data_IF_605331155256
#
_entry.id   IF_605331155256
#
_cell.length_a   1.000
_cell.length_b   1.000
_cell.length_c   1.000
_cell.angle_alpha   90.00
_cell.angle_beta   90.00
_cell.angle_gamma   90.00
#
_symmetry.space_group_name_H-M   'P 1'
#
loop_
_entity.id
_entity.type
_entity.pdbx_description
1 polymer ?
#
# COMPACT_ATOMS: atom_id res chain seq x y z
N UNK A 1 -12.31 10.08 18.72
CA UNK A 1 -13.02 8.43 18.81
C UNK A 1 -13.15 8.15 17.44
N UNK A 2 -12.83 7.27 16.55
CA UNK A 2 -12.65 6.97 15.28
C UNK A 2 -14.25 6.29 15.41
N UNK A 3 -15.11 6.45 14.16
CA UNK A 3 -15.99 5.89 14.15
C UNK A 3 -15.90 4.32 13.63
N UNK A 4 -16.97 3.02 14.35
CA UNK A 4 -16.72 1.92 13.98
C UNK A 4 -17.23 1.28 13.03
N UNK A 5 -18.38 1.89 12.13
CA UNK A 5 -18.87 1.81 10.50
C UNK A 5 -18.44 2.48 9.76
N UNK A 6 -18.76 1.80 8.81
CA UNK A 6 -18.32 2.69 7.32
C UNK A 6 -19.33 3.51 7.16
N UNK A 7 -19.09 5.14 6.83
CA UNK A 7 -19.74 6.15 6.45
C UNK A 7 -20.20 6.18 5.27
N UNK A 8 -20.91 7.01 4.81
CA UNK A 8 -21.56 7.19 3.75
C UNK A 8 -20.06 8.52 2.99
N UNK A 9 -19.25 9.16 3.83
CA UNK A 9 -18.54 9.89 3.40
C UNK A 9 -16.72 8.95 2.72
N UNK A 10 -17.32 7.70 3.20
CA UNK A 10 -16.38 6.88 3.31
C UNK A 10 -16.10 6.02 2.02
N UNK A 11 -17.61 5.51 1.70
CA UNK A 11 -18.14 5.16 0.39
C UNK A 11 -18.00 6.36 -0.92
N UNK A 12 -18.15 7.41 -0.83
CA UNK A 12 -17.75 8.73 -1.85
C UNK A 12 -17.02 8.72 -2.18
N UNK A 13 -15.56 8.80 -0.96
CA UNK A 13 -13.94 9.04 -0.79
C UNK A 13 -13.82 7.39 -1.65
N UNK A 14 -14.25 6.38 -1.59
CA UNK A 14 -14.04 5.13 -2.05
C UNK A 14 -14.12 5.02 -3.82
N UNK A 15 -15.23 6.01 -3.79
CA UNK A 15 -15.76 5.83 -5.23
C UNK A 15 -15.30 7.02 -6.02
N UNK A 16 -14.71 7.79 -5.67
CA UNK A 16 -13.90 8.87 -6.03
C UNK A 16 -12.84 8.54 -6.93
N UNK A 17 -11.92 7.61 -5.82
CA UNK A 17 -10.53 7.03 -6.05
C UNK A 17 -10.39 6.33 -6.91
N UNK A 18 -11.76 5.60 -6.78
CA UNK A 18 -11.99 4.28 -8.26
C UNK A 18 -12.04 4.70 -9.39
N UNK A 19 -12.54 6.09 -9.66
CA UNK A 19 -12.46 7.00 -10.49
C UNK A 19 -11.09 7.91 -11.07
N UNK A 20 -11.03 8.20 -10.14
CA UNK A 20 -9.57 8.75 -9.89
C UNK A 20 -8.29 7.88 -10.91
N UNK A 21 -7.83 6.78 -9.93
CA UNK A 21 -7.39 5.48 -10.83
C UNK A 21 -7.33 5.56 -12.36
N UNK A 22 -8.80 5.78 -12.30
CA UNK A 22 -8.75 5.45 -14.14
C UNK A 22 -8.54 6.17 -15.07
N UNK A 23 -7.94 7.91 -14.39
CA UNK A 23 -8.02 8.29 -15.11
C UNK A 23 -6.30 8.41 -15.16
N UNK A 24 -5.88 7.93 -16.40
CA UNK A 24 -4.89 7.59 -16.59
C UNK A 24 -3.86 8.38 -17.72
N UNK A 25 -2.77 8.66 -17.43
CA UNK A 25 -2.26 8.92 -18.63
C UNK A 25 -1.53 7.93 -18.84
N UNK A 26 -1.08 7.80 -20.56
CA UNK A 26 -0.20 6.66 -20.89
C UNK A 26 1.26 6.15 -20.43
N UNK A 27 1.58 7.26 -18.92
CA UNK A 27 3.08 7.53 -18.10
C UNK A 27 2.19 7.13 -16.99
N UNK A 28 2.67 5.85 -16.21
CA UNK A 28 2.20 5.40 -15.31
C UNK A 28 3.47 6.13 -14.22
N UNK A 29 4.67 6.94 -14.55
CA UNK A 29 5.66 7.15 -13.54
C UNK A 29 4.91 8.39 -13.26
N UNK A 30 4.41 9.62 -14.10
CA UNK A 30 3.53 10.74 -13.92
C UNK A 30 2.36 10.73 -13.01
N UNK A 31 1.90 9.39 -13.29
CA UNK A 31 0.27 8.84 -12.57
C UNK A 31 0.39 8.63 -11.08
N UNK A 32 1.75 7.71 -11.03
CA UNK A 32 2.30 7.37 -9.44
C UNK A 32 2.32 8.67 -8.81
N UNK A 33 3.08 9.83 -9.14
CA UNK A 33 3.40 10.88 -9.02
C UNK A 33 2.24 12.22 -8.16
N UNK A 34 1.35 12.01 -9.60
CA UNK A 34 0.28 12.52 -9.19
C UNK A 34 -0.60 12.16 -7.79
N UNK A 35 -1.00 10.89 -7.79
CA UNK A 35 -1.79 9.93 -6.89
C UNK A 35 -1.11 10.07 -5.85
N UNK A 36 0.50 10.10 -5.59
CA UNK A 36 0.77 10.14 -4.41
C UNK A 36 1.05 11.95 -3.74
N UNK A 37 0.60 12.58 -4.34
CA UNK A 37 0.79 13.92 -4.43
C UNK A 37 -0.95 14.50 -3.87
N UNK A 38 -1.75 13.91 -4.58
CA UNK A 38 -3.31 13.78 -4.45
C UNK A 38 -3.77 13.27 -2.85
N UNK A 39 -3.01 11.95 -2.62
CA UNK A 39 -3.84 11.79 -1.54
C UNK A 39 -2.71 12.22 -0.16
N UNK A 40 -1.78 12.57 -0.64
CA UNK A 40 -0.74 13.35 0.32
C UNK A 40 -1.94 14.83 0.78
N UNK A 41 -2.28 15.09 -0.26
CA UNK A 41 -3.42 16.43 0.00
C UNK A 41 -4.14 16.28 0.89
N UNK A 42 -5.04 15.47 0.84
CA UNK A 42 -6.43 14.76 0.64
C UNK A 42 -5.91 14.34 2.59
N UNK A 43 -4.78 13.48 3.06
CA UNK A 43 -4.25 13.10 4.41
C UNK A 43 -3.93 14.11 5.05
N UNK A 44 -3.56 15.43 4.60
CA UNK A 44 -3.28 17.04 5.03
C UNK A 44 -4.37 17.43 5.80
N UNK A 45 -5.08 17.33 4.75
CA UNK A 45 -6.67 18.10 4.67
C UNK A 45 -8.19 17.87 5.60
N UNK A 46 -7.82 16.11 5.83
CA UNK A 46 -8.97 15.08 6.61
C UNK A 46 -8.33 14.05 7.53
N UNK A 47 -7.11 14.67 7.71
CA UNK A 47 -5.98 13.61 8.93
C UNK A 47 -6.39 12.25 8.64
N UNK A 48 -6.45 11.48 9.93
CA UNK A 48 -6.18 10.05 9.95
C UNK A 48 -7.68 9.69 9.93
N UNK A 49 -8.66 10.34 9.56
CA UNK A 49 -10.11 9.94 9.39
C UNK A 49 -10.33 9.37 7.55
N UNK A 50 -9.14 10.03 7.18
CA UNK A 50 -9.04 9.86 5.70
C UNK A 50 -8.40 8.73 5.62
N UNK A 51 -7.14 8.64 6.16
CA UNK A 51 -6.22 7.17 6.08
C UNK A 51 -7.03 6.25 6.58
N UNK A 52 -8.10 5.98 7.59
CA UNK A 52 -8.79 4.94 8.03
C UNK A 52 -9.73 4.68 6.76
N UNK A 53 -10.91 5.30 6.18
CA UNK A 53 -11.03 5.46 5.40
C UNK A 53 -10.80 4.76 3.99
N UNK A 54 -9.52 5.15 3.70
CA UNK A 54 -9.03 4.19 3.02
C UNK A 54 -8.57 3.05 3.27
N UNK A 55 -8.15 2.80 4.18
CA UNK A 55 -7.61 1.35 4.70
C UNK A 55 -8.78 0.07 4.97
N UNK A 56 -10.13 0.91 4.98
CA UNK A 56 -11.02 -0.20 5.03
C UNK A 56 -11.39 -0.63 3.32
N UNK A 57 -11.13 -0.07 2.43
CA UNK A 57 -11.57 -0.38 1.39
C UNK A 57 -10.47 -0.78 0.18
N UNK A 58 -8.98 -0.47 0.57
CA UNK A 58 -7.99 -0.34 -0.64
C UNK A 58 -7.37 -1.95 -0.52
N UNK A 59 -7.96 -3.14 0.67
CA UNK A 59 -7.35 -4.11 -0.21
C UNK A 59 -8.31 -4.77 -1.06
N UNK A 60 -9.59 -4.18 -1.03
CA UNK A 60 -10.29 -4.35 -2.44
C UNK A 60 -10.08 -4.25 -3.79
N UNK A 61 -9.75 -4.90 -4.72
CA UNK A 61 -9.11 -4.41 -5.95
C UNK A 61 -10.66 -4.58 -6.93
N UNK A 62 -11.10 -3.39 -7.45
CA UNK A 62 -12.44 -4.01 -8.08
C UNK A 62 -11.98 -5.11 -9.15
N UNK A 63 -12.93 -5.66 -9.75
CA UNK A 63 -12.73 -6.59 -10.40
C UNK A 63 -13.17 -6.21 -12.10
N UNK A 64 -13.46 -5.23 -11.93
CA UNK A 64 -13.45 -4.25 -13.48
C UNK A 64 -11.88 -3.41 -13.83
N UNK A 65 -11.13 -4.12 -13.25
CA UNK A 65 -9.77 -3.69 -13.38
C UNK A 65 -9.40 -4.98 -14.25
N UNK A 66 -8.84 -4.87 -15.25
CA UNK A 66 -8.12 -6.06 -16.03
C UNK A 66 -6.98 -6.31 -15.56
N UNK A 67 -6.58 -8.07 -15.27
CA UNK A 67 -5.38 -8.61 -15.21
C UNK A 67 -4.16 -8.04 -15.93
N UNK A 68 -3.36 -7.59 -15.40
CA UNK A 68 -2.39 -7.22 -15.92
C UNK A 68 -2.09 -5.58 -16.46
N UNK A 69 -3.73 -5.00 -15.91
CA UNK A 69 -3.66 -3.25 -16.47
C UNK A 69 -3.09 -2.23 -15.79
N UNK A 70 -2.97 -1.16 -16.46
CA UNK A 70 -2.32 -0.20 -16.33
C UNK A 70 -3.08 0.48 -14.78
N UNK A 71 -4.81 0.69 -14.28
CA UNK A 71 -5.22 0.65 -13.56
C UNK A 71 -5.05 -0.28 -12.06
N UNK A 72 -4.99 -1.60 -12.65
CA UNK A 72 -4.44 -2.73 -11.45
C UNK A 72 -3.27 -1.97 -10.99
N UNK A 73 -2.02 -1.83 -11.61
CA UNK A 73 -1.35 -1.62 -11.57
C UNK A 73 -1.01 -0.32 -10.45
N UNK A 74 -1.42 0.36 -10.80
CA UNK A 74 -1.62 1.81 -9.92
C UNK A 74 -2.70 1.77 -8.94
N UNK A 75 -3.40 0.99 -9.09
CA UNK A 75 -4.53 0.78 -7.50
C UNK A 75 -3.23 0.01 -6.83
N UNK A 76 -2.55 -0.96 -7.29
CA UNK A 76 -1.72 -1.50 -6.58
C UNK A 76 -1.03 -0.54 -5.62
N UNK A 77 0.10 0.26 -6.69
CA UNK A 77 0.78 1.38 -5.98
C UNK A 77 -0.38 2.73 -4.85
N UNK A 78 -1.50 2.54 -5.16
CA UNK A 78 -2.32 3.67 -4.35
C UNK A 78 -2.58 2.88 -2.93
N UNK A 79 -2.34 1.27 -2.82
CA UNK A 79 -2.19 0.71 -1.77
C UNK A 79 -1.08 0.91 -0.81
N UNK A 80 -0.18 0.72 -1.59
CA UNK A 80 1.40 1.02 -0.99
C UNK A 80 1.05 2.43 -0.11
N UNK A 81 0.84 3.64 -1.18
CA UNK A 81 0.77 5.16 -0.57
C UNK A 81 -0.14 4.84 0.66
N UNK A 82 -1.46 4.82 0.83
CA UNK A 82 -2.19 3.99 1.78
C UNK A 82 -1.39 3.73 3.00
N UNK A 83 -0.78 2.06 3.43
CA UNK A 83 -0.28 2.20 3.82
C UNK A 83 0.71 3.15 4.50
N UNK A 84 2.06 3.11 3.97
CA UNK A 84 2.56 4.82 4.25
C UNK A 84 2.52 5.39 4.97
N UNK A 85 1.25 6.26 4.75
CA UNK A 85 0.44 7.20 5.49
C UNK A 85 0.04 6.48 6.49
N UNK A 86 -0.44 5.44 6.86
CA UNK A 86 -0.59 4.77 7.68
C UNK A 86 -0.01 4.44 8.82
N UNK A 87 1.32 4.35 8.41
CA UNK A 87 2.27 4.20 9.25
C UNK A 87 2.78 4.95 9.79
N UNK A 88 3.42 6.62 8.86
CA UNK A 88 3.03 7.86 9.44
C UNK A 88 2.37 8.43 9.89
N UNK A 89 1.09 8.22 10.28
CA UNK A 89 0.13 8.33 11.41
C UNK A 89 0.91 7.61 12.54
N UNK A 90 1.31 6.51 12.94
CA UNK A 90 1.97 5.94 13.66
C UNK A 90 3.55 6.74 14.45
N UNK A 91 3.92 7.63 13.48
CA UNK A 91 4.77 7.90 13.89
C UNK A 91 6.54 7.48 13.51
N UNK A 92 6.22 6.44 12.52
CA UNK A 92 7.03 6.36 11.78
C UNK A 92 7.56 6.68 10.30
N UNK A 93 8.82 6.95 10.19
CA UNK A 93 9.31 7.40 9.11
C UNK A 93 9.15 6.48 7.31
N UNK A 94 8.47 6.84 7.11
CA UNK A 94 8.47 5.91 5.69
C UNK A 94 8.66 6.58 4.38
N UNK A 95 9.05 5.64 3.64
CA UNK A 95 9.24 5.71 2.29
C UNK A 95 8.60 4.31 0.77
N UNK A 96 7.79 4.92 0.31
CA UNK A 96 7.15 4.39 -0.74
C UNK A 96 8.52 4.29 -2.18
N UNK A 97 8.63 2.85 -2.15
CA UNK A 97 9.65 2.56 -2.98
C UNK A 97 8.92 2.47 -4.67
N UNK A 98 10.03 2.90 -5.59
CA UNK A 98 9.15 3.16 -6.97
C UNK A 98 9.98 1.72 -7.57
N UNK A 99 10.56 1.52 -7.36
CA UNK A 99 11.25 0.34 -8.28
C UNK A 99 10.55 -1.04 -7.96
N UNK A 100 10.33 -1.71 -9.04
CA UNK A 100 9.88 -3.22 -8.65
C UNK A 100 10.57 -4.48 -8.78
N UNK A 101 10.83 -5.31 -8.25
CA UNK A 101 12.14 -6.22 -7.96
C UNK A 101 12.02 -7.18 -7.16
N UNK A 102 12.92 -8.00 -6.45
CA UNK A 102 13.17 -8.41 -5.06
C UNK A 102 12.81 -8.05 -3.97
N UNK A 103 12.42 -6.61 -3.41
CA UNK A 103 12.30 -5.30 -2.79
C UNK A 103 10.66 -4.85 -2.05
N UNK A 104 10.74 -4.55 -0.99
CA UNK A 104 9.69 -3.94 -0.74
C UNK A 104 8.67 -2.73 -1.11
N UNK A 105 7.85 -2.63 -0.78
CA UNK A 105 6.75 -2.01 -1.46
C UNK A 105 6.81 -0.48 -0.76
N UNK A 106 6.94 -0.71 0.69
CA UNK A 106 7.43 0.12 1.46
C UNK A 106 8.25 -0.27 2.75
N UNK A 107 8.72 1.12 3.13
CA UNK A 107 9.74 1.00 4.08
C UNK A 107 9.47 1.33 5.26
N UNK A 108 9.47 1.56 6.59
CA UNK A 108 9.23 2.05 7.24
C UNK A 108 10.23 2.35 9.03
N UNK A 109 10.51 3.09 9.39
CA UNK A 109 11.84 3.76 10.27
C UNK A 109 11.25 3.96 11.17
N UNK A 110 11.32 3.12 12.52
CA UNK A 110 11.24 3.84 14.27
C UNK A 110 12.75 4.27 14.46
N UNK A 111 12.27 5.69 14.61
CA UNK A 111 13.36 5.97 15.64
C UNK A 111 13.40 5.07 16.76
N UNK A 112 15.07 4.89 17.48
CA UNK A 112 15.27 3.95 18.07
C UNK A 112 14.77 3.70 19.85
N UNK A 113 13.49 4.43 19.86
CA UNK A 113 13.08 4.70 21.49
C UNK A 113 11.71 4.11 21.10
N UNK A 114 11.11 3.58 20.29
CA UNK A 114 9.81 2.89 19.85
C UNK A 114 9.85 1.27 19.77
N UNK A 115 10.13 0.20 20.74
CA UNK A 115 9.86 -0.96 20.82
C UNK A 115 8.36 -1.11 20.70
N UNK A 116 8.18 -2.52 20.27
CA UNK A 116 8.49 -3.32 19.06
C UNK A 116 6.79 -3.37 18.64
N UNK A 117 6.97 -3.01 17.20
CA UNK A 117 5.69 -3.37 16.56
C UNK A 117 6.16 -3.85 15.15
N UNK A 118 5.46 -5.77 15.71
CA UNK A 118 6.33 -6.90 14.79
C UNK A 118 5.60 -6.55 13.00
N UNK A 119 7.00 -6.49 12.21
CA UNK A 119 6.61 -6.32 11.36
C UNK A 119 7.41 -7.67 10.67
N UNK A 120 6.51 -8.92 10.71
CA UNK A 120 6.55 -10.50 10.17
C UNK A 120 6.87 -10.32 8.22
N UNK A 121 8.42 -10.19 7.95
CA UNK A 121 8.00 -10.80 6.45
C UNK A 121 7.47 -11.67 6.17
N UNK A 122 6.51 -11.47 5.18
CA UNK A 122 6.01 -12.82 4.63
C UNK A 122 7.22 -13.29 3.18
N UNK A 123 8.16 -14.23 3.89
CA UNK A 123 8.59 -14.80 2.96
C UNK A 123 8.01 -15.85 2.86
N UNK A 124 7.72 -16.25 1.94
CA UNK A 124 7.32 -18.28 1.32
C UNK A 124 8.45 -18.89 1.66
N UNK A 125 8.75 -19.58 2.75
CA UNK A 125 9.47 -20.42 2.59
C UNK A 125 9.45 -20.96 1.04
N UNK A 126 10.83 -21.01 0.59
CA UNK A 126 11.46 -21.62 -0.52
C UNK A 126 11.48 -23.12 -0.16
N UNK A 127 10.96 -24.06 -0.23
CA UNK A 127 11.55 -25.28 0.05
C UNK A 127 13.01 -26.09 -0.32
N UNK A 128 13.46 -25.66 1.08
CA UNK A 128 14.80 -26.14 0.98
C UNK A 128 14.60 -27.77 0.76
N UNK A 129 14.73 -28.34 0.08
CA UNK A 129 15.14 -30.04 -0.07
C UNK A 129 16.34 -29.97 1.02
N UNK A 130 16.77 -30.64 1.57
CA UNK A 130 17.93 -30.95 2.28
C UNK A 130 18.90 -31.59 1.50
N UNK A 131 20.48 -30.96 1.16
CA UNK A 131 21.25 -31.77 0.17
C UNK A 131 21.61 -33.18 0.69
N UNK A 132 21.61 -34.11 -0.40
CA UNK A 132 21.96 -35.58 0.64
C UNK A 132 23.19 -35.43 0.15
N UNK A 133 23.96 -35.10 1.44
CA UNK A 133 25.24 -35.87 1.76
C UNK A 133 25.75 -37.27 1.29
N UNK A 134 26.64 -37.54 0.31
CA UNK A 134 26.84 -38.73 -0.18
C UNK A 134 27.79 -39.71 1.00
N UNK A 135 27.33 -40.97 1.29
CA UNK A 135 28.16 -41.97 1.92
C UNK A 135 28.57 -43.08 0.60
N UNK A 136 29.72 -43.49 0.34
CA UNK A 136 29.98 -44.78 -0.46
C UNK A 136 30.46 -45.70 0.34
N UNK A 137 29.60 -46.41 -0.10
CA UNK A 137 30.17 -48.25 0.07
C UNK A 137 29.98 -48.96 -0.58
#
# INVERSE_FOLDING_TARGET
>A
MFPRSITSKAVERRRYWLEEIVQLSDNFGTDSTRLQAELAAEVDRDGATAVIDHLRFCGNIPERYEHDSSEEKLYSKYTDVVLAKALEQLGLRTAVLVERGDSADVEAVADEQVAPALAPRLSCPHSTSPPRNNERA
#
